data_IF_984877496663
#
_entry.id   IF_984877496663
#
_cell.length_a   1.000
_cell.length_b   1.000
_cell.length_c   1.000
_cell.angle_alpha   90.00
_cell.angle_beta   90.00
_cell.angle_gamma   90.00
#
_symmetry.space_group_name_H-M   'P 1'
#
loop_
_entity.id
_entity.type
_entity.pdbx_description
1 polymer ?
#
# COMPACT_ATOMS: atom_id res chain seq x y z
N UNK A 1 -3.89 10.53 5.15
CA UNK A 1 -5.18 9.97 5.39
C UNK A 1 -4.48 9.64 7.03
N UNK A 2 -5.73 10.43 8.25
CA UNK A 2 -4.98 10.00 9.32
C UNK A 2 -5.41 8.88 10.48
N UNK A 3 -4.99 7.66 9.46
CA UNK A 3 -5.32 6.55 10.23
C UNK A 3 -4.38 6.43 10.62
N UNK A 4 -4.51 5.96 12.34
CA UNK A 4 -3.59 5.15 12.86
C UNK A 4 -1.90 5.42 13.13
N UNK A 5 -2.47 7.06 13.10
CA UNK A 5 -1.15 7.67 13.60
C UNK A 5 0.17 8.18 12.50
N UNK A 6 -0.19 9.25 11.74
CA UNK A 6 0.43 9.96 10.59
C UNK A 6 1.74 10.19 10.44
N UNK A 7 2.60 8.92 11.20
CA UNK A 7 3.98 8.98 10.75
C UNK A 7 4.20 7.95 10.03
N UNK A 8 5.12 8.14 8.96
CA UNK A 8 5.28 7.28 7.72
C UNK A 8 7.08 7.60 7.80
N UNK A 9 7.69 6.69 8.99
CA UNK A 9 9.20 7.17 9.37
C UNK A 9 9.85 7.23 7.80
N UNK A 10 9.53 6.21 7.43
CA UNK A 10 10.56 5.90 6.02
C UNK A 10 10.33 7.24 5.16
N UNK A 11 9.33 7.76 4.59
CA UNK A 11 9.27 9.06 3.85
C UNK A 11 9.51 10.57 4.65
N UNK A 12 9.40 10.19 6.40
CA UNK A 12 9.46 11.72 6.78
C UNK A 12 10.75 11.52 7.36
N UNK A 13 12.17 10.60 7.28
CA UNK A 13 13.52 10.32 7.30
C UNK A 13 14.35 10.87 5.47
N UNK A 14 13.32 10.94 4.57
CA UNK A 14 13.78 11.08 3.36
C UNK A 14 13.00 13.33 3.11
N UNK A 15 12.28 13.46 4.47
CA UNK A 15 11.90 14.85 3.98
C UNK A 15 11.14 14.95 2.85
N UNK A 16 10.66 13.87 2.42
CA UNK A 16 9.37 13.45 0.98
C UNK A 16 8.87 14.53 0.91
N UNK A 17 7.64 14.89 1.78
CA UNK A 17 7.36 15.80 1.75
C UNK A 17 7.02 17.62 1.48
N UNK A 18 8.60 18.03 1.84
CA UNK A 18 9.28 18.92 1.79
C UNK A 18 9.69 18.94 0.14
N UNK A 19 10.37 18.21 -0.01
CA UNK A 19 10.35 17.31 -1.58
C UNK A 19 9.26 17.70 -3.28
N UNK A 20 8.46 16.82 -2.67
CA UNK A 20 7.46 16.59 -3.12
C UNK A 20 6.64 17.78 -3.53
N UNK A 21 6.36 19.10 -4.60
CA UNK A 21 5.45 20.18 -4.22
C UNK A 21 4.49 19.78 -4.72
N UNK A 22 4.05 18.94 -6.23
CA UNK A 22 2.60 18.51 -5.95
C UNK A 22 2.62 17.20 -6.60
N UNK A 23 1.47 16.56 -6.63
CA UNK A 23 1.32 14.87 -7.49
C UNK A 23 -0.14 15.64 -8.51
N UNK A 24 -0.09 15.67 -9.65
CA UNK A 24 -1.61 15.69 -10.31
C UNK A 24 -1.25 14.90 -11.38
N UNK A 25 -3.17 14.86 -11.58
CA UNK A 25 -3.67 13.80 -12.50
C UNK A 25 -3.19 14.65 -13.96
N UNK A 26 -2.55 14.06 -14.92
CA UNK A 26 -2.81 14.64 -16.32
C UNK A 26 -3.66 14.06 -17.30
N UNK A 27 -3.94 12.97 -16.90
CA UNK A 27 -5.29 12.14 -17.57
C UNK A 27 -5.35 10.48 -16.94
N UNK A 28 -5.99 9.38 -17.30
CA UNK A 28 -6.54 8.59 -16.63
C UNK A 28 -5.31 7.30 -16.00
N UNK A 29 -4.25 7.68 -16.61
CA UNK A 29 -3.00 6.90 -16.78
C UNK A 29 -1.85 7.28 -16.45
N UNK A 30 -1.64 8.77 -16.57
CA UNK A 30 -0.60 9.65 -16.41
C UNK A 30 -0.89 10.53 -15.28
N UNK A 31 0.30 10.56 -14.30
CA UNK A 31 0.47 10.94 -13.34
C UNK A 31 1.83 11.59 -12.92
N UNK A 32 1.96 13.12 -12.69
CA UNK A 32 2.87 14.01 -12.87
C UNK A 32 3.36 14.17 -10.95
N UNK A 33 4.59 14.08 -10.91
CA UNK A 33 5.59 14.56 -9.83
C UNK A 33 6.23 15.79 -9.83
N UNK A 34 5.84 17.09 -9.33
CA UNK A 34 6.53 18.26 -9.26
C UNK A 34 7.50 18.10 -8.10
N UNK A 35 8.98 18.11 -8.36
CA UNK A 35 9.82 17.91 -7.11
C UNK A 35 10.01 19.70 -7.08
N UNK A 36 10.72 19.42 -5.45
CA UNK A 36 10.98 21.12 -5.23
C UNK A 36 12.82 21.25 -6.04
N UNK A 37 13.82 20.58 -5.63
CA UNK A 37 14.51 20.01 -6.14
C UNK A 37 15.11 19.02 -7.24
N UNK A 38 15.75 18.80 -7.70
CA UNK A 38 16.37 17.94 -8.43
C UNK A 38 16.79 16.70 -7.56
N UNK A 39 16.22 15.42 -7.36
CA UNK A 39 16.38 14.17 -6.65
C UNK A 39 16.58 12.69 -7.45
N UNK A 40 17.75 12.55 -7.55
CA UNK A 40 18.32 11.42 -8.55
C UNK A 40 17.95 10.31 -7.53
N UNK A 41 17.68 10.13 -6.30
CA UNK A 41 17.19 9.14 -5.67
C UNK A 41 15.66 9.00 -5.70
N UNK A 42 14.88 9.66 -6.42
CA UNK A 42 13.29 10.09 -5.93
C UNK A 42 12.88 8.32 -6.64
N UNK A 43 13.47 8.41 -8.15
CA UNK A 43 12.67 6.63 -8.54
C UNK A 43 13.05 6.06 -7.79
N UNK A 44 13.93 5.86 -6.68
CA UNK A 44 14.30 4.61 -5.83
C UNK A 44 13.73 4.10 -4.43
N UNK A 45 13.05 5.67 -4.34
CA UNK A 45 12.20 5.98 -3.46
C UNK A 45 10.74 5.21 -3.55
N UNK A 46 10.06 5.93 -4.71
CA UNK A 46 9.32 5.10 -5.46
C UNK A 46 8.90 3.53 -6.14
N UNK A 47 10.06 3.19 -5.80
CA UNK A 47 10.24 1.56 -5.77
C UNK A 47 10.10 0.53 -4.92
N UNK A 48 9.97 1.19 -3.53
CA UNK A 48 10.49 0.79 -2.12
C UNK A 48 8.96 0.08 -1.78
N UNK A 49 8.70 -0.96 -1.09
CA UNK A 49 7.61 -1.54 -0.44
C UNK A 49 6.73 -0.10 0.05
N UNK A 50 7.54 0.44 0.66
CA UNK A 50 6.51 1.61 1.55
C UNK A 50 5.64 2.65 0.11
N UNK A 51 6.20 2.59 -1.29
CA UNK A 51 5.37 3.60 -1.90
C UNK A 51 4.55 2.89 -2.71
N UNK A 52 3.59 1.72 -2.17
CA UNK A 52 2.86 1.18 -3.13
C UNK A 52 1.68 1.76 -2.83
N UNK A 53 0.98 1.43 -3.76
CA UNK A 53 -0.50 1.84 -4.43
C UNK A 53 -1.43 1.83 -3.65
N UNK A 54 -2.81 2.25 -2.98
CA UNK A 54 -3.64 2.26 -2.23
C UNK A 54 -4.82 2.59 -3.66
N UNK A 55 -6.32 1.55 -3.11
CA UNK A 55 -7.36 1.78 -3.74
C UNK A 55 -8.17 3.14 -3.38
N UNK A 56 -8.05 4.14 -3.96
CA UNK A 56 -9.14 5.48 -3.83
C UNK A 56 -10.42 5.26 -3.92
N UNK A 57 -11.31 4.17 -4.49
CA UNK A 57 -12.03 4.00 -4.60
C UNK A 57 -12.26 3.20 -3.23
N UNK A 58 -11.77 2.40 -2.25
CA UNK A 58 -12.03 1.75 -1.55
C UNK A 58 -11.86 2.74 -0.12
N UNK A 59 -11.00 3.64 -0.40
CA UNK A 59 -11.02 4.24 1.08
C UNK A 59 -11.99 5.55 0.81
N UNK A 60 -12.29 6.23 -0.56
CA UNK A 60 -13.60 6.85 -0.31
C UNK A 60 -14.79 6.03 0.42
N UNK A 61 -15.13 4.81 0.09
CA UNK A 61 -15.88 4.23 0.61
C UNK A 61 -16.03 3.97 1.90
N UNK A 62 -14.82 3.40 2.75
CA UNK A 62 -14.52 3.42 4.17
C UNK A 62 -14.63 5.16 4.66
N UNK A 63 -14.41 6.06 4.11
CA UNK A 63 -14.63 7.53 4.72
C UNK A 63 -16.32 7.82 4.76
N UNK A 64 -16.83 7.47 3.79
CA UNK A 64 -18.40 7.43 4.18
C UNK A 64 -19.11 6.96 5.12
N UNK A 65 -18.72 5.63 5.59
CA UNK A 65 -18.69 4.76 6.74
C UNK A 65 -18.34 4.92 7.94
N UNK A 66 -17.22 5.84 7.67
CA UNK A 66 -16.62 6.30 9.08
C UNK A 66 -15.80 5.46 9.88
N UNK A 67 -15.09 4.38 8.75
CA UNK A 67 -14.26 3.02 8.96
C UNK A 67 -12.81 3.18 8.11
N UNK A 68 -12.51 4.28 8.35
CA UNK A 68 -11.00 4.87 8.11
C UNK A 68 -10.39 3.62 8.08
N UNK A 69 -10.06 3.28 9.60
CA UNK A 69 -8.87 2.85 10.02
C UNK A 69 -8.72 0.46 9.39
N UNK A 70 -9.87 1.03 8.22
CA UNK A 70 -9.95 -0.18 7.74
C UNK A 70 -8.84 -0.77 6.52
N UNK A 71 -8.88 0.84 6.36
CA UNK A 71 -7.71 0.89 4.75
C UNK A 71 -6.67 -0.02 5.51
N UNK A 72 -6.02 0.13 6.56
CA UNK A 72 -4.77 -0.51 6.68
C UNK A 72 -4.54 -1.97 7.53
N UNK A 73 -5.93 -2.58 7.71
CA UNK A 73 -6.44 -3.67 9.15
C UNK A 73 -6.90 -4.93 7.47
N UNK A 74 -7.29 -3.99 6.38
CA UNK A 74 -8.62 -5.06 5.19
C UNK A 74 -8.17 -4.17 3.74
N UNK A 75 -7.02 -4.49 3.22
CA UNK A 75 -6.15 -3.56 2.37
C UNK A 75 -6.73 -4.09 1.26
N UNK A 76 -7.22 -3.02 -0.01
CA UNK A 76 -7.44 -3.15 -1.28
C UNK A 76 -6.28 -2.87 -2.26
N UNK A 77 -5.86 -4.06 -2.75
CA UNK A 77 -4.19 -3.78 -3.23
C UNK A 77 -4.45 -4.61 -4.53
N UNK A 78 -3.39 -4.35 -5.22
CA UNK A 78 -3.04 -4.66 -6.88
C UNK A 78 -2.07 -6.19 -6.94
N UNK A 79 -1.70 -6.85 -5.70
CA UNK A 79 -0.98 -7.46 -5.88
C UNK A 79 -1.31 -8.96 -5.86
N UNK A 80 -0.48 -9.88 -6.18
CA UNK A 80 -0.28 -11.52 -6.66
C UNK A 80 -1.64 -12.36 -5.34
N UNK A 81 -1.37 -11.37 -4.24
CA UNK A 81 -2.35 -12.18 -2.95
C UNK A 81 -3.51 -11.44 -2.39
N UNK A 82 -4.30 -11.73 -2.35
CA UNK A 82 -5.33 -10.86 -1.38
C UNK A 82 -5.66 -11.58 0.25
N UNK A 83 -5.84 -10.44 0.99
CA UNK A 83 -6.27 -10.95 2.70
C UNK A 83 -7.43 -11.62 2.51
N UNK A 84 -7.19 -12.82 3.13
CA UNK A 84 -8.16 -14.39 3.29
C UNK A 84 -8.41 -13.56 4.41
N UNK A 85 -7.48 -13.57 5.85
CA UNK A 85 -7.61 -13.76 7.39
C UNK A 85 -6.45 -13.50 7.94
N UNK A 86 -6.72 -12.96 8.91
CA UNK A 86 -5.58 -12.23 9.62
C UNK A 86 -5.96 -12.81 11.26
N UNK A 87 -5.42 -13.42 11.70
CA UNK A 87 -5.19 -13.98 13.22
C UNK A 87 -3.79 -13.40 14.37
N UNK A 88 -4.39 -12.27 14.54
CA UNK A 88 -3.33 -11.61 15.28
C UNK A 88 -2.58 -12.47 16.39
N UNK A 89 -1.37 -12.59 16.30
CA UNK A 89 -0.35 -13.57 16.79
C UNK A 89 -0.43 -14.34 16.95
N UNK A 90 -1.18 -15.38 15.67
CA UNK A 90 -0.96 -16.58 15.34
C UNK A 90 -0.72 -16.99 13.55
N UNK A 91 -1.42 -15.88 12.74
CA UNK A 91 -1.15 -16.28 11.21
C UNK A 91 -1.94 -14.93 10.26
N UNK A 92 -0.91 -14.69 9.20
CA UNK A 92 -1.65 -14.01 7.92
C UNK A 92 -2.05 -15.33 6.96
N UNK A 93 -3.14 -15.04 6.30
CA UNK A 93 -3.90 -16.24 5.29
C UNK A 93 -3.63 -15.20 3.81
N UNK A 94 -3.57 -15.88 3.21
CA UNK A 94 -3.13 -15.31 1.81
C UNK A 94 -3.83 -16.04 0.66
N UNK A 95 -5.03 -15.57 0.08
CA UNK A 95 -5.19 -16.33 -1.30
C UNK A 95 -4.81 -15.48 -2.47
N UNK A 96 -4.77 -16.43 -3.08
CA UNK A 96 -4.20 -16.36 -4.53
C UNK A 96 -5.21 -15.37 -5.49
N UNK A 97 -4.68 -14.09 -5.88
CA UNK A 97 -5.37 -13.07 -7.17
C UNK A 97 -5.15 -13.72 -8.33
N UNK A 98 -6.54 -14.36 -8.84
CA UNK A 98 -6.25 -15.11 -9.93
C UNK A 98 -6.45 -14.06 -11.24
N UNK A 99 -6.57 -13.34 -11.00
CA UNK A 99 -6.51 -12.29 -12.07
C UNK A 99 -5.47 -11.00 -11.91
N UNK A 100 -4.40 -11.60 -11.52
CA UNK A 100 -2.96 -10.54 -11.03
C UNK A 100 -2.32 -10.24 -12.55
N UNK A 101 -2.36 -9.10 -12.99
CA UNK A 101 -1.65 -8.56 -14.07
C UNK A 101 -0.18 -9.22 -14.64
N UNK A 102 0.29 -9.42 -13.61
CA UNK A 102 1.30 -10.53 -14.38
C UNK A 102 1.68 -11.64 -14.39
N UNK A 103 0.29 -12.32 -14.50
CA UNK A 103 -0.36 -14.15 -14.77
C UNK A 103 -0.11 -14.38 -13.07
N UNK A 104 -1.22 -16.02 -13.03
CA UNK A 104 -1.43 -16.22 -12.34
C UNK A 104 -0.57 -16.90 -11.39
N UNK A 105 -0.01 -16.23 -10.02
CA UNK A 105 0.41 -16.90 -9.26
C UNK A 105 0.83 -19.06 -9.12
N UNK A 106 1.21 -19.60 -8.87
CA UNK A 106 1.51 -20.82 -9.03
C UNK A 106 0.00 -21.67 -7.59
N UNK A 107 1.13 -20.84 -6.53
CA UNK A 107 0.69 -21.21 -4.82
C UNK A 107 -1.32 -20.51 -4.95
N UNK A 108 -1.80 -21.32 -4.59
CA UNK A 108 -3.33 -21.29 -4.38
C UNK A 108 -3.66 -20.20 -3.10
N UNK A 109 -2.32 -20.25 -2.05
CA UNK A 109 -2.48 -19.99 -1.21
C UNK A 109 -1.39 -19.42 -0.28
N UNK A 110 -1.06 -18.81 0.51
CA UNK A 110 0.33 -18.80 1.27
C UNK A 110 -0.09 -18.44 2.92
N UNK A 111 0.29 -19.09 3.85
CA UNK A 111 0.12 -18.77 5.25
C UNK A 111 1.36 -18.25 6.07
N UNK A 112 1.75 -17.29 6.21
CA UNK A 112 2.42 -16.49 7.27
C UNK A 112 2.31 -17.25 8.75
N UNK A 113 2.86 -18.30 9.43
CA UNK A 113 2.37 -18.22 10.65
C UNK A 113 3.61 -17.31 11.58
N UNK A 114 2.82 -16.78 12.37
CA UNK A 114 3.25 -15.90 13.28
C UNK A 114 3.40 -16.28 14.27
N UNK A 115 2.85 -17.26 15.06
CA UNK A 115 2.67 -18.27 16.48
C UNK A 115 4.67 -18.46 16.28
N UNK A 116 5.17 -17.75 17.40
CA UNK A 116 6.17 -18.46 18.18
C UNK A 116 5.99 -19.52 18.84
N UNK A 117 6.74 -21.46 17.84
CA UNK A 117 6.01 -21.90 18.59
C UNK A 117 6.83 -22.49 20.10
N UNK A 118 6.40 -22.04 20.91
CA UNK A 118 7.38 -21.67 21.62
C UNK A 118 7.10 -20.94 23.03
#
# INVERSE_FOLDING_TARGET
>A
HNVNGSELPYFDSLQFADNVKSVRKLDNHTVEFRLAQPDASFLWHLATHYASVMSAEYARKLEKEDRQEQLDRQPVGTGPYQLSEYRAGQFIRLQRHDDFWRGKPLMPQVVVDLGSGG
#
